data_IF_149333498243
#
_entry.id   IF_149333498243
#
_cell.length_a   1.000
_cell.length_b   1.000
_cell.length_c   1.000
_cell.angle_alpha   90.00
_cell.angle_beta   90.00
_cell.angle_gamma   90.00
#
_symmetry.space_group_name_H-M   'P 1'
#
loop_
_entity.id
_entity.type
_entity.pdbx_description
1 polymer ?
#
# COMPACT_ATOMS: atom_id res chain seq x y z
N UNK A 1 35.33 -55.96 32.12
CA UNK A 1 34.50 -56.53 33.22
C UNK A 1 35.82 -56.63 34.89
N UNK A 2 36.60 -56.23 35.09
CA UNK A 2 37.35 -56.07 36.43
C UNK A 2 37.58 -54.24 36.21
N UNK A 3 37.63 -53.77 35.08
CA UNK A 3 37.76 -52.21 35.87
C UNK A 3 36.48 -51.62 35.93
N UNK A 4 35.62 -52.00 35.60
CA UNK A 4 34.02 -51.18 35.57
C UNK A 4 33.57 -51.15 37.44
N UNK A 5 33.52 -52.53 37.49
CA UNK A 5 33.61 -52.88 39.26
C UNK A 5 34.45 -52.05 39.77
N UNK A 6 35.32 -51.26 39.75
CA UNK A 6 36.43 -50.91 40.24
C UNK A 6 36.31 -49.79 40.62
N UNK A 7 35.43 -48.98 39.21
CA UNK A 7 34.89 -47.72 38.89
C UNK A 7 33.45 -47.49 39.93
N UNK A 8 32.80 -48.60 39.83
CA UNK A 8 31.43 -47.97 40.47
C UNK A 8 31.54 -48.83 41.87
N UNK A 9 32.72 -49.33 42.52
CA UNK A 9 32.60 -49.19 43.50
C UNK A 9 33.78 -47.61 44.27
N UNK A 10 34.47 -47.26 43.22
CA UNK A 10 34.74 -45.78 44.13
C UNK A 10 33.80 -44.35 43.77
N UNK A 11 32.89 -44.47 43.08
CA UNK A 11 32.23 -43.20 42.80
C UNK A 11 30.86 -43.65 43.05
N UNK A 12 30.49 -45.16 43.41
CA UNK A 12 29.07 -45.72 43.98
C UNK A 12 27.82 -45.17 42.49
N UNK A 13 26.90 -46.26 42.76
CA UNK A 13 26.05 -45.47 41.37
C UNK A 13 24.68 -44.63 42.39
N UNK A 14 25.35 -43.55 43.25
CA UNK A 14 24.23 -42.65 43.37
C UNK A 14 24.11 -41.67 42.04
N UNK A 15 23.23 -41.03 42.30
CA UNK A 15 22.73 -39.83 41.44
C UNK A 15 23.50 -38.40 42.33
N UNK A 16 24.46 -37.83 41.36
CA UNK A 16 25.00 -36.85 42.35
C UNK A 16 24.71 -35.24 42.09
N UNK A 17 23.81 -35.30 40.88
CA UNK A 17 22.74 -34.51 40.51
C UNK A 17 21.25 -34.05 41.56
N UNK A 18 21.30 -33.79 42.58
CA UNK A 18 20.44 -33.45 43.29
C UNK A 18 20.59 -32.55 43.62
N UNK A 19 18.84 -32.20 43.07
CA UNK A 19 18.75 -30.55 43.61
C UNK A 19 18.16 -30.95 45.34
N UNK A 20 18.31 -29.26 46.50
CA UNK A 20 17.61 -29.30 47.23
C UNK A 20 16.11 -29.53 47.27
N UNK A 21 15.31 -30.10 48.60
CA UNK A 21 13.68 -29.90 48.15
C UNK A 21 13.20 -28.54 48.18
N UNK A 22 12.33 -27.92 47.00
CA UNK A 22 11.68 -26.92 47.02
C UNK A 22 12.66 -26.35 45.87
N UNK A 23 13.96 -26.42 45.58
CA UNK A 23 15.00 -25.88 44.43
C UNK A 23 13.92 -25.40 43.38
N UNK A 24 13.13 -26.32 42.63
CA UNK A 24 11.91 -25.67 41.53
C UNK A 24 11.12 -24.98 41.62
N UNK A 25 10.56 -24.81 42.83
CA UNK A 25 9.12 -24.02 43.62
C UNK A 25 9.60 -22.53 43.43
N UNK A 26 10.89 -22.22 43.84
CA UNK A 26 11.15 -20.55 43.46
C UNK A 26 11.77 -20.49 42.15
N UNK A 27 12.24 -21.30 41.41
CA UNK A 27 13.25 -21.01 40.46
C UNK A 27 12.10 -20.47 39.32
N UNK A 28 10.77 -20.29 38.75
CA UNK A 28 10.05 -19.57 38.55
C UNK A 28 9.98 -17.93 38.66
N UNK A 29 9.67 -18.20 40.07
CA UNK A 29 9.75 -17.07 40.53
C UNK A 29 10.81 -15.76 40.21
N UNK A 30 12.04 -16.66 40.57
CA UNK A 30 13.53 -15.69 40.78
C UNK A 30 14.26 -15.75 39.17
N UNK A 31 13.13 -16.85 37.90
CA UNK A 31 13.88 -16.32 36.66
C UNK A 31 13.07 -14.73 36.19
N UNK A 32 11.72 -14.55 36.81
CA UNK A 32 10.38 -13.59 36.24
C UNK A 32 11.53 -12.15 37.19
N UNK A 33 11.70 -12.77 38.14
CA UNK A 33 12.54 -11.47 38.72
C UNK A 33 14.04 -11.16 38.27
N UNK A 34 14.32 -12.01 37.74
CA UNK A 34 16.04 -11.92 37.33
C UNK A 34 15.37 -11.75 35.94
N UNK A 35 14.60 -11.37 35.21
CA UNK A 35 14.09 -11.11 33.94
C UNK A 35 14.14 -9.29 33.31
N UNK A 36 15.40 -9.17 33.17
CA UNK A 36 14.60 -7.26 32.82
C UNK A 36 13.25 -7.16 32.61
N UNK A 37 12.77 -5.48 33.66
CA UNK A 37 11.39 -4.91 33.37
C UNK A 37 11.23 -5.23 31.99
N UNK A 38 10.45 -6.09 31.30
CA UNK A 38 10.42 -5.65 29.95
C UNK A 38 10.16 -4.67 29.53
N UNK A 39 10.93 -3.80 29.20
CA UNK A 39 10.33 -2.55 28.92
C UNK A 39 9.16 -3.03 27.99
N UNK A 40 8.09 -2.61 28.62
CA UNK A 40 6.98 -2.16 27.67
C UNK A 40 7.79 -0.91 27.19
N UNK A 41 8.34 -1.28 25.87
CA UNK A 41 7.76 -0.61 24.46
C UNK A 41 6.16 -0.76 24.50
N UNK A 42 5.68 0.25 25.62
CA UNK A 42 5.35 1.36 25.34
C UNK A 42 5.37 1.49 23.77
N UNK A 43 4.67 0.80 22.67
CA UNK A 43 4.63 1.02 21.21
C UNK A 43 4.26 2.56 21.39
N UNK A 44 5.40 3.51 21.58
CA UNK A 44 4.84 5.14 21.75
C UNK A 44 4.93 4.71 19.78
N UNK A 45 3.18 4.52 19.64
CA UNK A 45 2.32 4.78 18.83
C UNK A 45 2.76 6.38 18.42
N UNK A 46 4.24 6.74 17.86
CA UNK A 46 3.83 8.00 17.35
C UNK A 46 2.86 8.03 16.66
N UNK A 47 1.94 9.19 17.29
CA UNK A 47 1.02 9.91 16.37
C UNK A 47 1.22 9.81 15.40
N UNK A 48 0.57 9.60 14.38
CA UNK A 48 1.35 10.13 13.24
C UNK A 48 1.24 11.36 12.78
N UNK A 49 2.39 11.68 12.80
CA UNK A 49 2.65 13.78 12.80
C UNK A 49 1.91 13.66 11.85
N UNK A 50 0.81 14.96 12.12
CA UNK A 50 0.07 15.71 11.05
C UNK A 50 0.69 16.30 9.89
N UNK A 51 2.16 16.42 10.03
CA UNK A 51 2.97 16.69 8.49
C UNK A 51 2.88 15.24 7.41
N UNK A 52 2.40 14.60 7.97
CA UNK A 52 2.05 12.92 6.80
C UNK A 52 0.95 13.40 6.49
N UNK A 53 0.21 13.65 6.81
CA UNK A 53 -1.34 14.23 6.21
C UNK A 53 -0.97 15.39 5.52
N UNK A 54 -0.35 16.53 5.38
CA UNK A 54 0.11 17.35 4.87
C UNK A 54 0.62 17.12 3.62
N UNK A 55 1.78 16.31 3.76
CA UNK A 55 2.46 16.11 2.31
C UNK A 55 1.98 15.98 0.84
N UNK A 56 0.91 15.34 0.94
CA UNK A 56 -0.35 15.19 -0.40
C UNK A 56 -0.16 16.69 -0.83
N UNK A 57 -0.98 17.25 0.30
CA UNK A 57 -1.61 18.93 -0.17
C UNK A 57 0.10 19.62 -0.58
N UNK A 58 1.01 19.22 -0.33
CA UNK A 58 2.36 20.32 -0.37
C UNK A 58 2.81 19.72 -1.98
N UNK A 59 2.12 18.87 -2.30
CA UNK A 59 2.71 18.42 -3.46
C UNK A 59 1.71 18.92 -4.69
N UNK A 60 0.48 18.84 -4.06
CA UNK A 60 -0.91 19.52 -5.29
C UNK A 60 -0.34 20.96 -5.55
N UNK A 61 -0.22 21.45 -3.66
CA UNK A 61 0.10 23.11 -3.84
C UNK A 61 1.27 23.35 -4.75
N UNK A 62 2.16 22.14 -4.98
CA UNK A 62 3.38 22.63 -5.83
C UNK A 62 3.22 22.61 -7.46
N UNK A 63 2.27 21.18 -7.55
CA UNK A 63 1.86 21.39 -9.39
C UNK A 63 1.04 22.50 -9.66
N UNK A 64 0.00 23.02 -8.23
CA UNK A 64 -0.75 24.33 -8.91
C UNK A 64 0.12 25.59 -9.22
N UNK A 65 1.36 25.54 -8.87
CA UNK A 65 2.49 26.26 -8.51
C UNK A 65 2.90 26.57 -10.05
N UNK A 66 3.28 25.15 -10.35
CA UNK A 66 4.33 24.50 -11.29
C UNK A 66 3.64 25.17 -13.16
N UNK A 67 1.68 24.76 -12.56
CA UNK A 67 1.13 24.83 -13.90
C UNK A 67 1.11 26.61 -14.12
N UNK A 68 0.78 27.09 -13.22
CA UNK A 68 0.31 28.93 -13.02
C UNK A 68 1.15 29.49 -13.37
N UNK A 69 3.11 28.94 -13.18
CA UNK A 69 4.16 29.27 -13.46
C UNK A 69 4.57 28.98 -14.94
N UNK A 70 3.90 27.97 -15.61
CA UNK A 70 3.91 27.64 -17.05
C UNK A 70 3.16 28.31 -17.75
N UNK A 71 2.02 28.49 -17.12
CA UNK A 71 0.80 29.26 -17.79
C UNK A 71 1.32 31.17 -17.90
N UNK A 72 1.69 31.17 -16.28
CA UNK A 72 2.27 32.90 -16.38
C UNK A 72 3.13 33.46 -17.33
N UNK A 73 3.87 32.50 -17.72
CA UNK A 73 5.70 32.35 -18.22
C UNK A 73 4.36 32.31 -20.17
N UNK A 74 3.92 31.60 -20.44
CA UNK A 74 3.49 31.41 -21.73
C UNK A 74 2.68 32.55 -22.01
N UNK A 75 2.04 32.60 -21.04
CA UNK A 75 0.56 33.91 -21.31
C UNK A 75 1.62 35.32 -21.31
N UNK A 76 2.34 35.55 -20.64
CA UNK A 76 3.22 36.76 -20.70
C UNK A 76 3.45 37.38 -22.76
N UNK A 77 3.91 36.27 -23.37
CA UNK A 77 4.34 36.81 -24.59
C UNK A 77 3.27 36.42 -25.19
N UNK A 78 1.92 36.30 -25.66
CA UNK A 78 0.80 36.32 -26.13
C UNK A 78 -0.20 37.19 -25.91
N UNK A 79 -0.11 38.01 -26.62
CA UNK A 79 -1.98 38.45 -27.05
C UNK A 79 -3.02 37.63 -26.58
N UNK A 80 -3.91 37.70 -25.79
CA UNK A 80 -5.10 37.08 -25.46
C UNK A 80 -5.58 36.40 -27.06
N UNK A 81 -5.61 35.04 -27.27
CA UNK A 81 -6.07 34.41 -28.04
C UNK A 81 -7.36 32.86 -26.85
N UNK A 82 -8.53 33.76 -26.91
CA UNK A 82 -9.95 33.07 -26.41
C UNK A 82 -9.47 31.56 -25.73
N UNK A 83 -10.15 31.69 -24.50
CA UNK A 83 -9.96 30.58 -23.47
C UNK A 83 -11.28 29.27 -24.22
N UNK A 84 -10.27 28.88 -25.06
CA UNK A 84 -11.01 28.00 -25.75
C UNK A 84 -10.29 26.45 -25.33
N UNK A 85 -8.77 26.41 -24.84
CA UNK A 85 -8.03 25.25 -24.73
C UNK A 85 -8.52 24.45 -23.22
N UNK A 86 -9.29 25.30 -22.45
CA UNK A 86 -9.77 24.53 -21.25
C UNK A 86 -11.45 24.08 -21.07
N UNK A 87 -11.97 24.23 -22.48
CA UNK A 87 -13.08 23.13 -22.83
C UNK A 87 -13.04 22.20 -24.25
N UNK A 88 -11.35 22.72 -24.67
CA UNK A 88 -10.87 21.73 -25.85
C UNK A 88 -10.88 20.15 -25.43
N UNK A 89 -10.31 20.38 -24.22
CA UNK A 89 -9.98 18.57 -23.81
C UNK A 89 -10.95 18.00 -23.06
N UNK A 90 -12.36 18.91 -23.12
CA UNK A 90 -13.61 17.50 -22.56
C UNK A 90 -14.38 17.39 -23.94
N UNK A 91 -14.07 18.45 -24.96
CA UNK A 91 -15.14 18.31 -26.15
C UNK A 91 -14.38 17.94 -27.02
N UNK A 92 -12.84 17.42 -27.56
CA UNK A 92 -12.11 16.69 -28.20
C UNK A 92 -12.84 15.16 -28.68
N UNK A 93 -12.74 14.92 -27.07
CA UNK A 93 -13.44 13.35 -26.47
C UNK A 93 -14.46 12.85 -27.51
N UNK A 94 -15.79 14.22 -27.87
CA UNK A 94 -16.56 13.71 -27.78
C UNK A 94 -16.92 14.09 -29.73
N UNK A 95 -16.71 14.98 -29.92
CA UNK A 95 -16.38 15.01 -31.54
C UNK A 95 -15.33 14.51 -32.45
N UNK A 96 -14.65 13.59 -31.82
CA UNK A 96 -13.68 12.37 -32.63
C UNK A 96 -14.00 11.27 -32.09
N UNK A 97 -14.92 10.54 -31.49
CA UNK A 97 -15.63 9.64 -31.54
C UNK A 97 -16.75 9.32 -32.09
N UNK A 98 -17.10 10.71 -32.96
CA UNK A 98 -18.24 10.41 -33.89
C UNK A 98 -17.66 10.43 -35.08
N UNK A 99 -16.25 11.12 -35.65
CA UNK A 99 -15.71 10.87 -37.08
C UNK A 99 -15.67 9.27 -36.98
N UNK A 100 -14.90 9.16 -35.58
CA UNK A 100 -14.39 7.40 -35.88
C UNK A 100 -15.63 6.36 -35.78
N UNK A 101 -16.66 6.28 -34.86
CA UNK A 101 -17.80 5.58 -35.14
C UNK A 101 -18.42 5.69 -36.69
N UNK A 102 -18.50 7.22 -37.39
CA UNK A 102 -18.79 6.77 -38.35
C UNK A 102 -17.84 6.27 -39.89
N UNK A 103 -16.55 6.27 -39.32
CA UNK A 103 -15.59 5.81 -40.32
C UNK A 103 -15.84 4.14 -40.08
N UNK A 104 -16.03 3.90 -39.04
CA UNK A 104 -16.15 2.41 -38.87
C UNK A 104 -17.33 1.93 -39.59
N UNK A 105 -18.74 2.59 -39.16
CA UNK A 105 -19.81 2.20 -39.66
C UNK A 105 -19.53 1.86 -41.70
N UNK A 106 -19.26 3.46 -42.36
CA UNK A 106 -18.99 2.99 -43.38
C UNK A 106 -18.33 1.63 -43.77
N UNK A 107 -17.57 1.36 -43.62
CA UNK A 107 -16.15 0.63 -43.87
C UNK A 107 -17.01 -1.00 -43.03
N UNK A 108 -18.14 -0.79 -42.67
CA UNK A 108 -18.93 -1.90 -42.04
C UNK A 108 -20.06 -2.37 -43.29
N UNK A 109 -20.41 -1.40 -44.23
CA UNK A 109 -21.53 -1.44 -44.96
C UNK A 109 -22.61 -1.11 -44.36
N UNK A 110 -22.64 -1.21 -42.68
CA UNK A 110 -24.01 -1.09 -41.83
C UNK A 110 -25.11 0.12 -42.66
N UNK A 111 -26.30 -0.34 -42.60
CA UNK A 111 -27.21 1.16 -42.75
C UNK A 111 -27.31 1.56 -41.51
N UNK A 112 -28.08 2.56 -41.41
CA UNK A 112 -28.68 3.67 -40.00
C UNK A 112 -29.75 2.82 -39.66
N UNK A 113 -30.54 2.00 -40.64
CA UNK A 113 -31.87 1.09 -40.06
C UNK A 113 -31.08 0.02 -39.79
N UNK A 114 -30.23 -0.87 -39.57
CA UNK A 114 -29.39 -1.84 -39.18
C UNK A 114 -29.16 -1.86 -38.05
N UNK A 115 -27.85 -0.81 -37.60
CA UNK A 115 -27.77 -0.16 -36.28
C UNK A 115 -29.11 0.32 -35.65
N UNK A 116 -30.01 0.74 -35.72
CA UNK A 116 -31.45 0.85 -34.79
C UNK A 116 -31.72 -0.63 -34.91
N UNK A 117 -32.19 -1.41 -35.16
CA UNK A 117 -32.52 -2.82 -35.00
C UNK A 117 -31.54 -3.37 -34.28
N UNK A 118 -30.33 -3.40 -34.31
CA UNK A 118 -29.37 -3.85 -33.47
C UNK A 118 -29.72 -3.55 -31.95
N UNK A 119 -29.34 -2.12 -32.17
CA UNK A 119 -29.70 -1.71 -31.12
C UNK A 119 -30.96 -2.30 -29.86
N UNK A 120 -31.83 -1.76 -30.69
CA UNK A 120 -33.43 -1.83 -30.41
C UNK A 120 -33.59 -3.92 -29.83
N UNK A 121 -32.79 -4.52 -30.47
CA UNK A 121 -32.96 -5.69 -30.00
C UNK A 121 -31.55 -6.32 -28.74
N UNK A 122 -30.51 -5.60 -28.79
CA UNK A 122 -29.72 -5.78 -27.64
C UNK A 122 -30.65 -4.83 -26.55
N UNK A 123 -31.19 -4.33 -26.74
CA UNK A 123 -31.77 -3.76 -25.27
C UNK A 123 -33.17 -4.25 -24.61
N UNK A 124 -33.41 -5.32 -25.22
CA UNK A 124 -35.03 -5.73 -25.50
C UNK A 124 -34.27 -7.17 -24.71
N UNK A 125 -32.91 -7.30 -23.85
CA UNK A 125 -32.39 -8.45 -23.20
C UNK A 125 -32.88 -8.15 -21.76
#
# INVERSE_FOLDING_TARGET
>A
MKEEDKILRKVGKGNSFKVPEGYFENLTSEVMNKLPEKEHTDFIVREPSKWQKMKPFVYMAAMFIGAALIIRVASSNHKPASPEIAATEIMEADIDSDEYINAALDGSMMDDYSLYVYLTDASVE
#
